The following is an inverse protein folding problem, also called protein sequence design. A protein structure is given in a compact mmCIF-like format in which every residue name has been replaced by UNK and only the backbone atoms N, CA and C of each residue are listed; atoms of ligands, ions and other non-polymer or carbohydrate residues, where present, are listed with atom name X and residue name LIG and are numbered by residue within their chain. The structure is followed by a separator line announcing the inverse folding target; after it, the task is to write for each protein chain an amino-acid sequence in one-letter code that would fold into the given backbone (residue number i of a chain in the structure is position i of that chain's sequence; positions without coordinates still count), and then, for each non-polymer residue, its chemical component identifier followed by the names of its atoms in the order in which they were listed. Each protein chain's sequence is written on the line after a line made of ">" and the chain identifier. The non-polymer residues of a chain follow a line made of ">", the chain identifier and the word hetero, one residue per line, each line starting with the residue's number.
data_IF_609150515106
#
_entry.id   IF_609150515106
#
_cell.length_a   1.000
_cell.length_b   1.000
_cell.length_c   1.000
_cell.angle_alpha   90.00
_cell.angle_beta   90.00
_cell.angle_gamma   90.00
#
_symmetry.space_group_name_H-M   'P 1'
#
loop_
_entity.id
_entity.type
_entity.pdbx_description
1 polymer ?
#
# COMPACT_ATOMS: atom_id res chain seq x y z
N UNK A 1 -2.50 70.50 37.05
CA UNK A 1 -3.85 70.18 36.94
C UNK A 1 -3.26 70.53 35.19
N UNK A 2 -3.57 69.28 34.34
CA UNK A 2 -3.08 69.29 33.23
C UNK A 2 -3.22 70.29 32.19
N UNK A 3 -2.25 70.71 31.21
CA UNK A 3 -2.27 71.08 29.88
C UNK A 3 -2.49 70.19 29.06
N UNK A 4 -3.56 69.80 27.95
CA UNK A 4 -3.78 68.96 27.08
C UNK A 4 -4.31 70.05 26.06
N UNK A 5 -3.01 70.19 24.65
CA UNK A 5 -3.49 71.28 23.87
C UNK A 5 -2.69 69.95 22.63
N UNK A 6 -4.06 69.51 21.59
CA UNK A 6 -4.00 68.86 20.33
C UNK A 6 -3.00 68.96 19.15
N UNK A 7 -2.59 68.69 18.67
CA UNK A 7 -1.84 68.37 17.57
C UNK A 7 -1.68 66.82 16.79
N UNK A 8 -2.67 66.60 16.37
CA UNK A 8 -2.87 65.83 14.87
C UNK A 8 -2.21 65.27 14.43
N UNK A 9 -1.85 63.58 13.90
CA UNK A 9 -0.89 63.45 12.58
C UNK A 9 -1.87 62.36 12.61
N UNK A 10 -2.41 62.90 10.93
CA UNK A 10 -3.08 61.88 9.74
C UNK A 10 -2.75 60.10 9.27
N UNK A 11 -3.47 59.56 10.15
CA UNK A 11 -3.00 58.10 9.65
C UNK A 11 -4.14 57.43 9.06
N UNK A 12 -3.96 57.50 7.43
CA UNK A 12 -4.99 57.06 6.89
C UNK A 12 -4.99 55.20 6.87
N UNK A 13 -6.04 55.25 7.53
CA UNK A 13 -6.55 53.47 7.68
C UNK A 13 -7.13 53.15 6.06
N UNK A 14 -5.71 52.65 5.47
CA UNK A 14 -5.72 51.62 4.99
C UNK A 14 -6.12 50.31 5.15
N UNK A 15 -7.60 49.93 4.86
CA UNK A 15 -8.41 49.13 5.00
C UNK A 15 -7.03 47.97 4.54
N UNK A 16 -6.64 46.95 4.99
CA UNK A 16 -6.04 45.78 4.64
C UNK A 16 -7.07 44.65 4.60
N UNK A 17 -7.98 44.80 3.67
CA UNK A 17 -8.74 43.82 3.29
C UNK A 17 -8.20 42.61 3.50
N UNK A 18 -8.21 41.53 4.91
CA UNK A 18 -7.80 40.40 4.54
C UNK A 18 -8.78 39.08 3.79
N UNK A 19 -8.12 39.24 2.33
CA UNK A 19 -8.51 38.29 1.48
C UNK A 19 -7.88 37.97 0.37
N UNK A 20 -6.55 36.77 1.07
CA UNK A 20 -5.98 36.25 0.17
C UNK A 20 -6.57 35.03 0.13
N UNK A 21 -7.79 34.78 -0.77
CA UNK A 21 -8.53 33.46 -1.40
C UNK A 21 -7.47 32.92 -2.05
N UNK A 22 -6.73 32.07 -1.95
CA UNK A 22 -5.65 31.45 -3.20
C UNK A 22 -6.57 31.13 -4.58
N UNK A 23 -6.94 31.77 -5.33
CA UNK A 23 -7.07 31.88 -6.25
C UNK A 23 -6.80 30.37 -6.99
N UNK A 24 -7.55 28.82 -6.66
CA UNK A 24 -7.32 27.61 -7.41
C UNK A 24 -8.16 27.95 -8.55
N UNK A 25 -6.80 27.44 -9.94
CA UNK A 25 -7.75 27.10 -11.13
C UNK A 25 -8.52 26.21 -10.98
N UNK A 26 -9.80 25.93 -11.64
CA UNK A 26 -10.55 24.80 -11.72
C UNK A 26 -10.66 24.97 -13.31
N UNK A 27 -9.98 25.51 -14.18
CA UNK A 27 -10.10 24.74 -15.42
C UNK A 27 -9.73 23.68 -16.02
N UNK A 28 -10.14 23.44 -17.06
CA UNK A 28 -10.39 21.84 -17.73
C UNK A 28 -8.87 21.51 -17.75
N UNK A 29 -8.81 20.06 -17.49
CA UNK A 29 -7.50 20.02 -17.49
C UNK A 29 -6.83 20.05 -19.29
N UNK A 30 -5.34 20.53 -19.09
CA UNK A 30 -5.38 20.88 -20.65
C UNK A 30 -4.90 19.56 -21.35
N UNK A 31 -5.35 19.60 -22.75
CA UNK A 31 -5.49 18.71 -23.56
C UNK A 31 -3.81 18.10 -24.13
N UNK A 32 -3.18 19.17 -23.94
CA UNK A 32 -1.86 18.81 -24.89
C UNK A 32 -0.36 19.69 -23.66
N UNK A 33 0.64 18.97 -23.84
CA UNK A 33 1.92 19.68 -23.41
C UNK A 33 2.04 20.85 -24.03
N UNK A 34 1.52 21.13 -24.98
CA UNK A 34 1.63 22.35 -25.53
C UNK A 34 0.72 23.77 -25.38
N UNK A 35 -0.39 23.53 -24.68
CA UNK A 35 -1.43 24.10 -24.36
C UNK A 35 -0.64 24.35 -22.87
N UNK A 36 -0.15 23.38 -21.82
CA UNK A 36 0.03 23.64 -20.73
C UNK A 36 1.22 24.67 -20.83
N UNK A 37 2.50 24.35 -21.37
CA UNK A 37 3.66 25.54 -21.62
C UNK A 37 2.94 26.94 -22.03
N UNK A 38 2.23 26.91 -23.12
CA UNK A 38 1.50 28.16 -23.19
C UNK A 38 0.58 29.45 -21.98
N UNK A 39 0.06 28.23 -20.82
CA UNK A 39 -0.63 28.54 -19.81
C UNK A 39 0.39 29.37 -19.46
N UNK A 40 1.70 28.38 -18.80
CA UNK A 40 2.21 28.43 -17.43
C UNK A 40 3.70 29.39 -18.08
N UNK A 41 3.77 30.05 -19.47
CA UNK A 41 4.94 31.00 -19.28
C UNK A 41 5.68 30.95 -20.83
N UNK A 42 5.06 30.53 -21.48
CA UNK A 42 5.74 30.18 -23.02
C UNK A 42 7.06 29.00 -23.01
N UNK A 43 7.39 28.78 -24.60
CA UNK A 43 8.73 28.08 -24.78
C UNK A 43 9.73 29.10 -24.58
N UNK A 44 10.69 29.30 -23.66
CA UNK A 44 11.94 30.37 -23.48
C UNK A 44 12.94 29.57 -23.93
N UNK A 45 13.54 30.12 -25.01
CA UNK A 45 15.12 29.45 -25.51
C UNK A 45 16.26 30.00 -24.78
N UNK A 46 16.02 28.71 -23.84
CA UNK A 46 17.51 28.76 -23.01
C UNK A 46 18.27 29.47 -23.77
N UNK A 47 19.57 30.43 -23.85
CA UNK A 47 20.90 30.01 -24.42
C UNK A 47 21.72 29.91 -23.10
N UNK A 48 22.36 29.09 -23.37
CA UNK A 48 23.62 28.87 -22.41
C UNK A 48 24.35 30.20 -22.76
N UNK A 49 25.00 31.14 -21.37
CA UNK A 49 26.09 31.80 -21.85
C UNK A 49 27.53 31.50 -22.01
N UNK A 50 27.58 31.57 -23.36
CA UNK A 50 29.33 31.14 -23.23
C UNK A 50 29.62 32.27 -23.34
N UNK A 51 30.51 32.39 -22.00
CA UNK A 51 31.08 33.31 -21.43
C UNK A 51 32.53 33.44 -22.39
N UNK A 52 32.69 34.45 -23.94
CA UNK A 52 33.78 34.89 -24.22
C UNK A 52 34.56 35.81 -23.10
N UNK A 53 35.84 36.12 -23.16
CA UNK A 53 36.75 36.85 -22.74
C UNK A 53 36.44 38.27 -22.80
N UNK A 54 35.98 39.27 -22.76
CA UNK A 54 36.26 40.55 -23.19
C UNK A 54 35.61 41.57 -21.77
N UNK A 55 36.19 42.79 -21.05
CA UNK A 55 36.31 43.14 -20.17
C UNK A 55 36.64 44.91 -20.82
N UNK A 56 36.39 45.88 -20.46
CA UNK A 56 35.30 46.42 -19.74
C UNK A 56 34.37 47.57 -19.84
N UNK A 57 33.67 47.39 -18.72
CA UNK A 57 32.94 49.09 -18.49
C UNK A 57 31.60 49.33 -18.47
N UNK A 58 31.49 49.78 -17.30
CA UNK A 58 30.34 50.68 -16.59
C UNK A 58 29.04 49.48 -16.14
N UNK A 59 28.76 50.03 -14.58
CA UNK A 59 27.35 50.19 -13.83
C UNK A 59 27.23 48.40 -13.37
N UNK A 60 28.43 48.26 -12.55
CA UNK A 60 27.95 47.44 -11.26
C UNK A 60 26.96 47.79 -10.20
N UNK A 61 26.11 47.48 -10.17
CA UNK A 61 25.45 47.72 -8.59
C UNK A 61 25.98 47.05 -7.90
N UNK A 62 27.05 47.64 -7.48
CA UNK A 62 27.14 46.59 -5.86
C UNK A 62 26.45 46.32 -4.94
N UNK A 63 26.48 44.63 -5.08
CA UNK A 63 25.03 44.56 -3.93
C UNK A 63 26.00 44.70 -2.95
N UNK A 64 25.73 45.42 -2.20
CA UNK A 64 26.06 45.86 -0.44
C UNK A 64 25.97 44.23 0.21
N UNK A 65 27.44 43.84 0.29
CA UNK A 65 27.17 42.34 0.96
C UNK A 65 26.54 42.56 2.21
N UNK A 66 26.98 43.27 2.79
CA UNK A 66 26.04 43.73 4.20
C UNK A 66 24.93 43.89 4.44
N UNK A 67 24.01 44.29 2.96
CA UNK A 67 22.71 44.07 3.45
C UNK A 67 22.24 42.75 3.24
N UNK A 68 22.87 42.24 2.19
CA UNK A 68 22.55 40.23 1.91
C UNK A 68 22.79 39.78 3.13
N UNK A 69 23.66 39.76 3.73
CA UNK A 69 24.09 39.45 4.89
C UNK A 69 23.00 39.43 6.52
N UNK A 70 22.41 40.74 6.36
CA UNK A 70 21.54 41.27 7.29
C UNK A 70 20.19 40.80 7.03
N UNK A 71 19.93 41.00 5.80
CA UNK A 71 18.49 39.96 5.04
C UNK A 71 18.71 38.32 5.48
N UNK A 72 19.65 37.99 5.45
CA UNK A 72 20.46 36.12 5.39
C UNK A 72 19.99 36.31 6.92
N UNK A 73 20.26 37.07 7.92
CA UNK A 73 19.74 36.87 9.33
C UNK A 73 18.76 37.50 10.06
N UNK A 74 18.03 37.75 9.40
CA UNK A 74 16.65 37.82 9.41
C UNK A 74 15.66 37.23 8.88
N UNK A 75 15.88 36.28 7.92
CA UNK A 75 15.43 35.18 7.44
C UNK A 75 15.69 33.67 8.15
N UNK A 76 16.83 33.65 8.75
CA UNK A 76 17.36 32.85 9.78
C UNK A 76 16.73 32.70 11.03
N UNK A 77 16.34 33.83 11.44
CA UNK A 77 15.34 33.98 12.65
C UNK A 77 14.17 33.84 12.56
N UNK A 78 13.71 34.15 11.23
CA UNK A 78 12.10 33.85 11.13
C UNK A 78 11.74 32.27 10.93
N UNK A 79 12.63 31.67 9.84
CA UNK A 79 13.03 30.23 9.97
C UNK A 79 12.78 29.49 11.07
N UNK A 80 13.59 29.80 12.50
CA UNK A 80 13.79 29.38 13.82
C UNK A 80 12.53 29.78 14.39
N UNK A 81 11.81 30.91 14.05
CA UNK A 81 10.74 30.94 15.04
C UNK A 81 9.59 30.08 14.23
N UNK A 82 9.33 30.14 12.66
CA UNK A 82 8.34 28.86 12.64
C UNK A 82 8.86 27.72 12.59
N UNK A 83 9.80 26.92 12.54
CA UNK A 83 10.03 25.76 13.36
C UNK A 83 9.59 25.59 14.73
N UNK A 84 9.95 26.54 15.52
CA UNK A 84 9.38 26.23 17.01
C UNK A 84 7.72 26.68 16.70
N UNK A 85 6.95 27.06 16.15
CA UNK A 85 5.81 27.11 16.34
C UNK A 85 4.98 26.01 15.74
N UNK A 86 6.08 25.52 14.65
CA UNK A 86 5.46 24.01 14.53
C UNK A 86 5.88 23.02 14.90
N UNK A 87 6.60 23.27 15.88
CA UNK A 87 6.37 21.64 17.32
C UNK A 87 5.98 22.10 18.13
N UNK A 88 5.51 23.41 18.26
CA UNK A 88 4.14 24.14 19.32
C UNK A 88 2.71 23.08 19.08
N UNK A 89 2.21 22.97 17.37
CA UNK A 89 1.35 22.61 16.96
C UNK A 89 1.72 20.95 17.01
N UNK A 90 2.80 20.32 16.45
CA UNK A 90 2.85 18.88 16.83
C UNK A 90 2.55 18.73 17.94
N UNK A 91 3.27 18.84 19.07
CA UNK A 91 2.94 19.12 20.57
C UNK A 91 0.95 18.85 20.78
N UNK A 92 0.27 19.66 20.47
CA UNK A 92 -0.95 19.95 20.47
C UNK A 92 -1.79 18.57 19.80
N UNK A 93 -0.98 18.46 19.02
CA UNK A 93 -1.71 17.33 18.20
C UNK A 93 -1.47 15.87 18.36
N UNK A 94 -0.28 15.87 19.63
CA UNK A 94 -0.10 14.75 19.62
C UNK A 94 -0.72 14.51 21.82
N UNK A 95 -0.93 15.80 21.75
CA UNK A 95 -1.95 15.55 23.06
C UNK A 95 -3.52 15.71 22.92
N UNK A 96 -3.58 16.16 21.37
CA UNK A 96 -4.96 15.84 20.98
C UNK A 96 -5.55 14.47 20.46
N UNK A 97 -4.70 13.70 19.88
CA UNK A 97 -4.57 12.17 19.69
C UNK A 97 -4.78 11.42 20.94
N UNK A 98 -3.97 11.96 21.87
CA UNK A 98 -3.75 11.03 23.66
C UNK A 98 -5.09 11.06 23.44
N UNK A 99 -5.85 12.39 23.67
CA UNK A 99 -7.49 12.36 24.50
C UNK A 99 -8.47 11.75 22.97
N UNK A 100 -8.17 11.68 21.92
CA UNK A 100 -9.19 10.59 21.22
C UNK A 100 -8.95 9.52 21.40
N UNK A 101 -7.30 8.60 21.68
CA UNK A 101 -7.23 7.23 22.16
C UNK A 101 -8.26 6.75 23.25
N UNK A 102 -8.13 8.04 24.39
CA UNK A 102 -8.71 8.05 25.79
C UNK A 102 -10.31 7.61 25.42
N UNK A 103 -10.55 8.69 24.88
CA UNK A 103 -12.28 8.61 24.60
C UNK A 103 -12.75 7.62 23.50
N UNK A 104 -11.58 6.89 22.84
CA UNK A 104 -12.04 5.65 21.82
C UNK A 104 -12.19 4.55 22.99
N UNK A 105 -11.54 4.93 23.92
CA UNK A 105 -11.23 3.39 24.78
C UNK A 105 -12.53 3.35 25.95
N UNK A 106 -13.16 4.39 26.23
CA UNK A 106 -14.86 5.08 27.37
C UNK A 106 -15.60 4.53 26.04
N UNK A 107 -15.88 5.26 25.01
CA UNK A 107 -16.78 4.52 23.99
C UNK A 107 -16.63 3.07 23.69
N UNK A 108 -15.86 2.63 23.63
CA UNK A 108 -16.01 1.35 23.51
C UNK A 108 -16.29 0.51 24.81
N UNK A 109 -16.11 0.69 25.78
CA UNK A 109 -16.30 0.06 27.24
C UNK A 109 -17.55 0.39 27.25
N UNK A 110 -17.97 1.71 27.35
CA UNK A 110 -19.78 2.08 27.74
C UNK A 110 -20.31 1.24 26.55
N UNK A 111 -19.79 0.94 25.24
CA UNK A 111 -20.65 0.13 24.70
C UNK A 111 -20.86 -1.19 25.05
N UNK A 112 -20.05 -1.55 25.34
CA UNK A 112 -19.38 -2.80 26.45
C UNK A 112 -20.66 -3.51 27.31
N UNK A 113 -20.75 -2.36 27.87
CA UNK A 113 -21.73 -1.79 29.35
C UNK A 113 -23.11 -1.96 28.90
N UNK A 114 -23.72 -1.34 28.14
CA UNK A 114 -25.07 -1.29 27.64
C UNK A 114 -25.15 -2.57 26.76
N UNK A 115 -24.34 -3.13 26.72
CA UNK A 115 -24.49 -4.66 25.59
C UNK A 115 -24.65 -5.47 26.95
N UNK A 116 -24.18 -5.42 27.59
CA UNK A 116 -23.78 -6.90 29.02
C UNK A 116 -25.32 -6.22 29.71
N UNK A 117 -25.94 -4.57 29.73
CA UNK A 117 -27.16 -4.83 30.49
C UNK A 117 -28.56 -4.77 30.10
N UNK A 118 -28.07 -4.72 27.87
CA UNK A 118 -29.72 -5.28 27.56
C UNK A 118 -29.54 -7.34 27.53
N UNK A 119 -28.25 -8.11 27.48
CA UNK A 119 -28.45 -9.23 28.03
C UNK A 119 -28.97 -9.45 29.08
N UNK A 120 -28.15 -8.66 30.06
CA UNK A 120 -29.03 -9.08 31.67
C UNK A 120 -30.47 -8.95 31.83
N UNK A 121 -30.97 -7.80 30.80
CA UNK A 121 -32.60 -8.10 30.83
C UNK A 121 -33.20 -9.03 30.15
N UNK A 122 -32.54 -8.61 28.77
CA UNK A 122 -33.09 -10.20 28.70
C UNK A 122 -33.24 -12.07 28.59
N UNK A 123 -32.21 -11.98 29.77
CA UNK A 123 -32.45 -13.00 30.44
C UNK A 123 -33.41 -12.63 31.79
N UNK A 124 -33.53 -11.20 32.03
CA UNK A 124 -34.71 -11.82 33.42
C UNK A 124 -35.71 -11.44 33.00
N UNK A 125 -36.34 -11.41 31.88
CA UNK A 125 -37.64 -11.35 30.83
C UNK A 125 -38.07 -13.20 30.94
N UNK A 126 -37.28 -13.34 30.32
CA UNK A 126 -37.31 -15.40 30.04
C UNK A 126 -37.33 -16.50 31.58
N UNK A 127 -37.23 -15.31 32.60
CA UNK A 127 -37.67 -16.40 33.38
C UNK A 127 -38.59 -16.00 34.36
N UNK A 128 -39.77 -15.35 33.78
CA UNK A 128 -40.88 -14.54 34.58
C UNK A 128 -42.28 -15.50 33.70
N UNK A 129 -41.49 -16.26 32.57
CA UNK A 129 -42.53 -17.08 31.69
C UNK A 129 -42.36 -18.81 31.33
N UNK A 130 -41.91 -19.47 32.45
CA UNK A 130 -41.77 -20.90 32.68
C UNK A 130 -42.36 -21.10 33.88
N UNK A 131 -43.73 -21.18 34.30
CA UNK A 131 -43.98 -22.33 35.56
C UNK A 131 -45.35 -22.96 34.51
N UNK A 132 -44.80 -23.63 34.22
CA UNK A 132 -46.24 -24.81 33.51
C UNK A 132 -46.13 -26.10 32.94
N UNK A 133 -46.13 -26.95 33.49
CA UNK A 133 -46.34 -28.60 32.91
C UNK A 133 -44.84 -29.54 32.81
N UNK A 134 -44.76 -30.26 33.55
CA UNK A 134 -44.02 -31.58 33.93
C UNK A 134 -44.25 -32.70 33.01
N UNK A 135 -43.14 -33.46 32.70
CA UNK A 135 -43.00 -34.58 32.96
C UNK A 135 -41.89 -35.48 32.91
N UNK A 136 -41.62 -36.27 33.48
CA UNK A 136 -40.45 -37.48 33.61
C UNK A 136 -39.68 -38.03 32.82
N UNK A 137 -38.43 -38.01 33.00
CA UNK A 137 -37.86 -39.55 32.92
C UNK A 137 -35.95 -39.83 32.72
N UNK A 138 -35.24 -39.72 33.14
CA UNK A 138 -34.39 -40.55 32.93
C UNK A 138 -33.09 -40.31 31.87
N UNK A 139 -31.41 -40.13 32.05
CA UNK A 139 -30.65 -40.09 30.80
C UNK A 139 -29.47 -41.87 31.02
N UNK A 140 -28.80 -41.86 31.11
CA UNK A 140 -27.96 -41.32 29.13
C UNK A 140 -27.05 -42.64 28.95
N UNK A 141 -26.93 -42.47 27.76
CA UNK A 141 -25.95 -43.36 26.93
C UNK A 141 -24.78 -42.91 25.77
N UNK A 142 -23.84 -42.68 26.21
CA UNK A 142 -22.41 -42.30 25.25
C UNK A 142 -22.29 -43.42 23.83
N UNK A 143 -21.78 -42.73 22.85
CA UNK A 143 -20.50 -43.39 22.38
C UNK A 143 -19.34 -42.33 21.37
N UNK A 144 -18.40 -42.57 21.69
CA UNK A 144 -17.71 -41.78 20.50
C UNK A 144 -17.22 -42.34 19.27
N UNK A 145 -16.64 -41.93 17.92
CA UNK A 145 -15.50 -42.00 17.61
C UNK A 145 -15.60 -41.25 15.95
N UNK A 146 -14.28 -40.32 16.09
CA UNK A 146 -13.14 -40.81 15.88
C UNK A 146 -13.27 -40.58 14.10
N UNK A 147 -12.70 -40.13 12.94
CA UNK A 147 -11.17 -39.94 13.05
C UNK A 147 -10.48 -39.26 11.59
N UNK A 148 -9.65 -38.92 11.50
CA UNK A 148 -8.96 -38.67 10.46
C UNK A 148 -8.55 -38.18 9.14
N UNK A 149 -7.61 -36.46 8.88
CA UNK A 149 -7.49 -36.05 7.80
C UNK A 149 -6.65 -36.84 6.90
N UNK A 150 -6.64 -36.51 5.91
CA UNK A 150 -5.03 -36.81 5.18
C UNK A 150 -5.00 -36.03 3.82
N UNK A 151 -4.49 -34.56 3.88
CA UNK A 151 -3.66 -33.81 2.62
C UNK A 151 -3.60 -34.44 1.17
N UNK A 152 -3.71 -32.90 0.55
CA UNK A 152 -2.74 -32.80 -1.02
C UNK A 152 -3.31 -33.45 -2.37
N UNK A 153 -2.87 -32.60 -3.52
CA UNK A 153 -2.20 -31.35 -3.75
C UNK A 153 -2.63 -31.07 -5.18
N UNK A 154 -2.72 -30.11 -5.97
CA UNK A 154 -2.49 -29.17 -7.30
C UNK A 154 -3.29 -29.79 -8.41
N UNK A 155 -3.95 -29.03 -9.21
CA UNK A 155 -4.12 -29.29 -10.24
C UNK A 155 -5.13 -28.57 -11.34
N UNK A 156 -4.47 -27.53 -11.77
CA UNK A 156 -5.14 -26.97 -13.28
C UNK A 156 -6.51 -26.03 -13.45
N UNK A 157 -5.87 -24.92 -13.56
CA UNK A 157 -7.22 -24.07 -14.05
C UNK A 157 -7.92 -24.57 -15.37
N UNK A 158 -9.72 -24.47 -15.77
CA UNK A 158 -9.60 -24.36 -17.29
C UNK A 158 -10.68 -23.60 -16.93
N UNK A 159 -11.15 -22.19 -17.30
CA UNK A 159 -12.38 -21.70 -17.84
C UNK A 159 -13.29 -22.22 -18.73
N UNK A 160 -14.91 -22.31 -18.36
CA UNK A 160 -15.46 -21.91 -19.58
C UNK A 160 -17.22 -22.08 -18.74
N UNK A 161 -17.24 -20.90 -18.75
CA UNK A 161 -18.83 -20.32 -18.82
C UNK A 161 -20.24 -21.68 -18.93
N UNK A 162 -20.98 -21.87 -17.52
CA UNK A 162 -22.42 -22.57 -17.64
C UNK A 162 -22.69 -22.45 -16.52
N UNK A 163 -23.82 -21.49 -16.74
CA UNK A 163 -25.51 -21.65 -16.19
C UNK A 163 -25.76 -22.49 -14.55
N UNK A 164 -26.17 -21.92 -13.47
CA UNK A 164 -27.42 -22.25 -13.32
C UNK A 164 -27.81 -21.55 -11.34
N UNK A 165 -28.48 -21.16 -11.55
CA UNK A 165 -30.22 -20.81 -10.56
C UNK A 165 -29.55 -21.23 -8.86
N UNK A 166 -30.26 -19.95 -8.07
CA UNK A 166 -31.04 -20.96 -7.03
C UNK A 166 -31.67 -19.81 -6.56
N UNK A 167 -33.03 -19.77 -6.27
CA UNK A 167 -34.03 -18.70 -5.47
C UNK A 167 -34.08 -19.59 -4.39
N UNK A 168 -35.23 -19.38 -3.18
CA UNK A 168 -34.92 -18.63 -2.06
C UNK A 168 -35.27 -19.69 -1.37
N UNK A 169 -34.38 -20.52 -0.60
CA UNK A 169 -34.96 -21.24 0.62
C UNK A 169 -33.63 -21.66 1.32
N UNK A 170 -34.20 -21.61 2.42
CA UNK A 170 -33.26 -21.47 3.73
C UNK A 170 -32.34 -20.36 4.29
N UNK A 171 -32.78 -19.28 4.67
CA UNK A 171 -32.14 -17.98 5.48
C UNK A 171 -30.76 -18.72 6.34
N UNK A 172 -30.85 -20.46 7.01
CA UNK A 172 -29.83 -21.08 7.32
C UNK A 172 -28.18 -21.12 6.23
N UNK A 173 -28.71 -21.30 5.05
CA UNK A 173 -27.79 -21.78 4.25
C UNK A 173 -26.47 -20.33 3.36
N UNK A 174 -27.37 -19.50 3.56
CA UNK A 174 -26.86 -17.94 2.75
C UNK A 174 -25.85 -17.63 4.21
N UNK A 175 -26.28 -17.60 5.22
CA UNK A 175 -25.56 -17.35 6.55
C UNK A 175 -24.48 -18.09 7.03
N UNK A 176 -24.60 -19.40 6.64
CA UNK A 176 -23.46 -20.24 7.10
C UNK A 176 -22.33 -20.36 5.84
N UNK A 177 -22.89 -19.97 4.62
CA UNK A 177 -21.93 -19.55 3.73
C UNK A 177 -21.09 -18.00 4.05
N UNK A 178 -22.22 -17.17 4.02
CA UNK A 178 -21.07 -15.82 4.32
C UNK A 178 -20.64 -15.93 5.89
N UNK A 179 -20.52 -17.01 6.60
CA UNK A 179 -19.73 -17.21 8.31
C UNK A 179 -18.88 -17.86 7.41
N UNK A 180 -18.72 -19.35 6.64
CA UNK A 180 -17.47 -19.44 6.18
C UNK A 180 -17.12 -18.58 4.99
N UNK A 181 -17.08 -17.91 4.67
CA UNK A 181 -16.60 -16.67 3.60
C UNK A 181 -15.54 -15.84 4.80
N UNK A 182 -16.60 -14.97 5.73
CA UNK A 182 -15.93 -14.53 6.85
C UNK A 182 -15.03 -15.10 7.54
N UNK A 183 -15.30 -16.45 7.99
CA UNK A 183 -14.33 -17.19 8.27
C UNK A 183 -13.10 -16.99 7.81
N UNK A 184 -13.16 -17.34 6.10
CA UNK A 184 -11.66 -17.63 5.20
C UNK A 184 -10.74 -16.29 5.16
N UNK A 185 -11.58 -15.16 5.27
CA UNK A 185 -11.37 -13.71 5.76
C UNK A 185 -10.33 -13.34 6.72
N UNK A 186 -11.00 -14.01 7.63
CA UNK A 186 -10.35 -13.60 9.16
C UNK A 186 -9.15 -14.54 8.91
N UNK A 187 -8.79 -15.74 8.67
CA UNK A 187 -8.08 -16.76 8.53
C UNK A 187 -6.82 -15.83 7.42
N UNK A 188 -7.09 -15.55 6.56
CA UNK A 188 -6.22 -14.71 5.53
C UNK A 188 -5.46 -13.58 6.14
N UNK A 189 -6.53 -12.99 6.52
CA UNK A 189 -6.02 -11.60 7.35
C UNK A 189 -5.22 -11.51 8.73
N UNK A 190 -5.46 -12.81 9.64
CA UNK A 190 -4.54 -13.53 10.41
C UNK A 190 -3.20 -13.76 10.06
N UNK A 191 -2.85 -14.33 9.09
CA UNK A 191 -1.69 -14.57 7.79
C UNK A 191 -1.29 -13.60 7.29
N UNK A 192 -1.89 -12.64 7.44
CA UNK A 192 -1.38 -11.42 6.32
C UNK A 192 -0.43 -10.89 7.62
N UNK A 193 -1.49 -10.93 8.67
CA UNK A 193 -0.84 -9.41 9.78
C UNK A 193 0.40 -10.36 10.47
N UNK A 194 0.46 -11.62 10.66
CA UNK A 194 1.81 -12.43 11.04
C UNK A 194 2.66 -12.26 9.85
N UNK A 195 2.77 -12.30 8.75
CA UNK A 195 3.63 -11.74 7.71
C UNK A 195 4.41 -10.49 7.82
N UNK A 196 3.06 -9.38 8.25
CA UNK A 196 3.46 -8.08 8.44
C UNK A 196 4.44 -7.71 9.73
N UNK A 197 3.98 -8.58 10.92
CA UNK A 197 4.91 -8.66 12.29
C UNK A 197 6.12 -9.24 12.17
N UNK A 198 6.41 -9.89 10.91
CA UNK A 198 7.38 -10.68 10.85
C UNK A 198 8.42 -10.03 10.15
N UNK A 199 8.05 -9.11 9.47
CA UNK A 199 8.80 -7.99 8.26
C UNK A 199 8.65 -7.27 8.97
N UNK A 200 8.40 -6.69 9.94
CA UNK A 200 8.21 -5.61 11.21
C UNK A 200 9.83 -5.67 11.84
N UNK A 201 9.49 -6.81 12.23
CA UNK A 201 10.39 -7.60 13.28
C UNK A 201 12.13 -7.58 12.52
N UNK A 202 11.71 -7.98 11.14
CA UNK A 202 13.29 -8.48 10.81
C UNK A 202 13.62 -6.68 10.30
N UNK A 203 13.04 -5.81 9.81
CA UNK A 203 13.51 -4.14 9.93
C UNK A 203 13.97 -4.03 10.89
N UNK A 204 13.14 -4.43 12.13
CA UNK A 204 13.73 -3.49 13.44
C UNK A 204 15.20 -4.11 13.85
N UNK A 205 15.17 -5.48 13.01
CA UNK A 205 16.97 -5.99 13.63
C UNK A 205 17.60 -5.46 12.95
N UNK A 206 17.26 -4.93 11.37
CA UNK A 206 18.50 -4.75 10.70
C UNK A 206 18.90 -3.00 10.88
N UNK A 207 17.38 -2.35 11.50
CA UNK A 207 17.74 -1.06 11.79
C UNK A 207 18.78 -1.38 13.03
N UNK A 208 18.46 -2.12 13.65
CA UNK A 208 19.20 -2.06 15.29
C UNK A 208 21.13 -2.26 14.72
N UNK A 209 21.09 -3.06 14.04
CA UNK A 209 22.54 -3.66 13.00
C UNK A 209 23.16 -2.08 12.13
N UNK A 210 22.53 -1.31 11.68
CA UNK A 210 22.95 -0.18 11.65
C UNK A 210 23.52 0.91 12.33
N UNK A 211 22.41 0.83 13.68
CA UNK A 211 22.13 2.00 14.51
C UNK A 211 23.50 1.73 15.22
N UNK A 212 23.93 0.51 15.45
CA UNK A 212 25.38 0.10 16.07
C UNK A 212 26.53 0.03 15.07
N UNK A 213 26.20 -0.19 13.77
CA UNK A 213 27.41 0.67 13.14
C UNK A 213 27.71 2.16 12.76
N UNK A 214 27.18 2.64 13.03
CA UNK A 214 26.74 4.37 13.03
C UNK A 214 27.49 4.59 14.22
N UNK A 215 27.14 4.34 15.24
CA UNK A 215 27.42 4.72 16.68
C UNK A 215 28.98 4.05 17.00
N UNK A 216 29.81 2.83 16.17
CA UNK A 216 31.21 2.72 15.84
C UNK A 216 31.40 3.74 15.04
N UNK A 217 31.16 4.23 13.96
CA UNK A 217 31.86 5.13 13.04
C UNK A 217 31.71 6.63 13.74
N UNK A 218 31.04 6.92 14.53
CA UNK A 218 30.60 7.71 15.50
C UNK A 218 32.10 7.74 16.69
N UNK A 219 32.27 7.26 17.36
CA UNK A 219 33.35 6.65 17.92
C UNK A 219 34.36 7.07 17.61
N UNK A 220 34.94 6.30 16.39
CA UNK A 220 36.27 6.24 15.91
C UNK A 220 36.41 7.75 14.77
N UNK A 221 35.00 8.12 14.20
CA UNK A 221 35.70 9.83 14.02
C UNK A 221 35.94 10.69 15.29
N UNK A 222 35.41 10.55 16.36
CA UNK A 222 35.37 11.32 17.64
C UNK A 222 36.98 10.66 18.14
N UNK A 223 37.36 9.99 18.32
CA UNK A 223 39.34 9.41 18.77
C UNK A 223 39.68 10.32 18.16
N UNK A 224 39.58 9.56 16.14
CA UNK A 224 40.74 10.57 15.51
C UNK A 224 40.89 11.77 15.63
N UNK A 225 39.42 12.56 15.29
CA UNK A 225 39.60 13.97 15.68
C UNK A 225 40.15 14.66 17.39
N UNK A 226 40.19 13.48 18.10
CA UNK A 226 40.75 13.89 19.51
C UNK A 226 42.04 13.73 19.12
N UNK A 227 42.84 12.80 18.06
CA UNK A 227 44.38 12.34 18.02
C UNK A 227 44.80 13.49 17.13
N UNK A 228 44.03 13.88 16.06
CA UNK A 228 44.33 15.32 15.33
C UNK A 228 44.67 16.12 15.47
N UNK A 229 43.87 16.34 16.92
CA UNK A 229 43.83 17.63 17.39
C UNK A 229 45.50 17.55 18.52
N UNK A 230 45.72 16.34 18.82
CA UNK A 230 46.85 16.08 19.74
C UNK A 230 48.36 16.46 18.86
N UNK A 231 47.99 15.67 17.84
CA UNK A 231 49.39 16.25 16.14
C UNK A 231 49.52 17.60 16.42
N UNK A 232 48.14 18.66 16.04
CA UNK A 232 48.12 19.62 15.44
C UNK A 232 48.67 20.68 16.78
N UNK A 233 48.51 20.24 17.66
CA UNK A 233 49.20 20.70 19.35
C UNK A 233 50.54 20.18 19.24
N UNK A 234 51.56 19.24 19.04
CA UNK A 234 52.68 19.03 18.57
C UNK A 234 53.18 19.54 17.63
N UNK A 235 52.63 19.77 16.63
CA UNK A 235 53.32 19.75 15.42
C UNK A 235 53.43 21.85 15.37
N UNK A 236 52.35 22.92 16.26
CA UNK A 236 52.66 23.91 16.77
C UNK A 236 53.75 24.49 17.61
N UNK A 237 53.58 23.47 18.53
CA UNK A 237 55.12 23.67 19.48
C UNK A 237 56.17 23.23 19.05
N UNK A 238 55.99 22.40 17.93
CA UNK A 238 57.62 22.59 16.97
C UNK A 238 58.04 23.52 16.71
N UNK A 239 56.96 23.99 16.05
CA UNK A 239 57.08 25.37 15.31
C UNK A 239 57.51 26.16 15.55
N UNK A 240 56.92 26.71 16.96
CA UNK A 240 57.85 27.50 17.60
C UNK A 240 58.99 27.13 18.51
N UNK A 241 59.69 26.26 18.56
CA UNK A 241 60.87 25.47 19.17
C UNK A 241 61.83 25.96 17.98
N UNK A 242 61.24 25.74 16.78
CA UNK A 242 62.17 25.95 16.00
C UNK A 242 62.52 27.20 15.33
N UNK A 243 61.14 28.33 15.25
CA UNK A 243 61.44 29.64 15.25
C UNK A 243 62.21 30.29 16.21
N UNK A 244 62.24 29.68 17.59
CA UNK A 244 63.12 30.28 18.83
C UNK A 244 64.82 30.05 18.47
N UNK A 245 64.57 28.88 17.89
CA UNK A 245 66.01 28.35 17.58
C UNK A 245 66.72 29.16 16.34
N UNK A 246 66.10 29.76 15.21
CA UNK A 246 66.48 30.39 14.04
C UNK A 246 66.71 32.05 14.64
N UNK A 247 66.06 32.58 15.89
CA UNK A 247 66.34 33.88 16.31
C UNK A 247 67.70 33.47 17.26
N UNK A 248 68.15 32.60 17.63
CA UNK A 248 69.30 32.54 18.39
C UNK A 248 70.55 32.22 18.31
N UNK A 249 70.61 31.70 16.81
CA UNK A 249 72.26 30.86 15.98
C UNK A 249 72.23 32.32 14.54
N UNK A 250 73.50 33.05 14.94
CA UNK A 250 74.46 33.30 13.45
C UNK A 250 75.19 32.00 13.30
N UNK A 251 75.35 31.54 11.99
CA UNK A 251 76.33 30.77 11.59
C UNK A 251 76.91 29.34 12.03
N UNK A 252 76.04 28.20 11.15
CA UNK A 252 76.83 27.14 11.02
C UNK A 252 76.12 26.26 9.86
N UNK A 253 77.31 25.79 9.18
CA UNK A 253 76.91 25.58 7.83
C UNK A 253 76.13 24.21 7.49
N UNK A 254 75.88 23.48 8.57
CA UNK A 254 75.35 22.15 8.94
C UNK A 254 73.86 21.92 8.85
N UNK A 255 73.08 22.89 10.07
CA UNK A 255 71.98 23.53 10.46
C UNK A 255 70.99 23.49 9.09
N UNK A 256 71.71 23.94 7.62
CA UNK A 256 70.54 24.32 6.80
C UNK A 256 70.55 23.40 5.90
N UNK A 257 71.06 22.17 5.54
CA UNK A 257 70.76 20.67 5.11
C UNK A 257 69.94 20.21 5.67
N UNK A 258 70.00 20.03 6.78
CA UNK A 258 68.62 19.11 7.96
C UNK A 258 67.30 20.25 7.91
N UNK A 259 67.38 21.61 7.64
CA UNK A 259 66.07 22.60 7.74
C UNK A 259 65.96 22.34 6.49
N UNK A 260 66.76 22.15 5.44
CA UNK A 260 66.30 21.93 3.87
C UNK A 260 65.35 20.57 3.65
N UNK A 261 65.79 19.44 4.38
CA UNK A 261 65.46 18.09 4.61
C UNK A 261 63.96 18.21 5.05
N UNK A 262 63.65 19.15 6.16
CA UNK A 262 62.69 19.15 7.40
C UNK A 262 61.35 19.59 6.48
N UNK A 263 61.94 20.84 5.95
CA UNK A 263 60.83 21.64 4.60
C UNK A 263 60.57 21.02 3.52
N UNK A 264 61.35 20.16 2.94
CA UNK A 264 61.32 19.16 1.77
C UNK A 264 59.95 18.26 2.68
N UNK A 265 60.10 17.39 3.89
CA UNK A 265 59.12 16.39 4.29
C UNK A 265 57.89 17.12 4.67
N UNK A 266 58.06 18.56 5.27
CA UNK A 266 56.49 19.31 6.00
C UNK A 266 55.70 19.61 4.48
N UNK A 267 56.49 19.60 3.08
CA UNK A 267 55.74 20.25 2.00
C UNK A 267 55.39 19.38 1.68
N UNK A 268 56.17 17.57 1.48
CA UNK A 268 55.30 16.66 1.18
C UNK A 268 53.85 16.40 1.94
N UNK A 269 54.55 16.46 3.14
CA UNK A 269 53.04 16.28 4.12
C UNK A 269 51.73 17.06 3.62
N UNK A 270 51.89 18.30 3.63
CA UNK A 270 51.37 19.33 2.92
C UNK A 270 50.45 18.99 1.95
N UNK A 271 50.83 18.37 0.97
CA UNK A 271 50.62 18.02 -0.14
C UNK A 271 49.62 17.06 -0.09
N UNK A 272 50.08 16.03 0.72
CA UNK A 272 49.54 14.82 0.99
C UNK A 272 47.90 15.22 1.24
N UNK A 273 48.37 16.21 2.39
CA UNK A 273 46.75 16.61 3.02
C UNK A 273 45.88 17.18 1.97
N UNK A 274 46.52 18.17 1.26
CA UNK A 274 45.70 18.63 0.19
C UNK A 274 45.25 17.53 -0.70
N UNK A 275 45.74 16.89 -1.19
CA UNK A 275 45.12 15.67 -1.82
C UNK A 275 43.91 15.02 -1.34
N UNK A 276 44.28 14.24 0.40
CA UNK A 276 42.85 13.85 0.87
C UNK A 276 42.10 14.89 1.27
N UNK A 277 42.29 16.26 1.21
CA UNK A 277 41.32 17.14 1.58
C UNK A 277 40.39 17.29 0.13
N UNK A 278 40.97 17.04 -0.82
CA UNK A 278 40.47 17.45 -1.96
C UNK A 278 39.62 15.77 -2.44
N UNK A 279 40.11 14.54 -2.20
CA UNK A 279 39.41 13.45 -2.34
C UNK A 279 38.08 13.46 -1.27
N UNK A 280 38.09 13.73 -0.42
CA UNK A 280 37.10 13.91 1.04
C UNK A 280 36.04 15.12 0.32
N UNK A 281 36.51 16.09 -0.65
CA UNK A 281 35.56 16.83 -1.14
C UNK A 281 34.94 16.37 -2.22
N UNK A 282 35.50 15.64 -3.25
CA UNK A 282 35.33 14.53 -3.73
C UNK A 282 34.18 13.57 -3.95
N UNK A 283 34.42 12.88 -2.71
CA UNK A 283 33.29 12.08 -1.90
C UNK A 283 31.91 12.80 -1.62
N UNK A 284 31.81 14.05 -1.44
CA UNK A 284 30.63 14.31 -0.23
C UNK A 284 30.20 15.01 -1.42
N UNK A 285 30.59 15.70 -3.11
CA UNK A 285 29.97 15.83 -4.20
C UNK A 285 28.98 15.01 -4.62
N UNK A 286 30.31 13.58 -4.72
CA UNK A 286 29.20 12.22 -5.27
C UNK A 286 28.44 12.16 -4.46
N UNK A 287 28.18 11.82 -2.80
CA UNK A 287 27.06 11.49 -2.04
C UNK A 287 26.49 12.50 -2.00
N UNK A 288 26.79 13.77 -2.43
CA UNK A 288 24.96 14.97 -3.09
C UNK A 288 24.44 14.42 -4.43
N UNK A 289 25.18 13.90 -5.10
CA UNK A 289 24.72 13.56 -6.67
C UNK A 289 23.99 12.01 -6.26
N UNK A 290 24.51 11.46 -5.63
CA UNK A 290 23.16 9.90 -5.70
C UNK A 290 22.43 10.44 -4.57
N UNK A 291 22.01 11.41 -3.52
CA UNK A 291 20.86 11.79 -2.92
C UNK A 291 19.96 12.23 -3.83
N UNK A 292 20.41 13.39 -5.01
CA UNK A 292 19.53 14.21 -5.87
C UNK A 292 19.21 12.51 -6.51
N UNK A 293 19.75 12.02 -7.15
CA UNK A 293 19.02 11.09 -8.01
C UNK A 293 18.06 10.19 -6.89
N UNK A 294 18.52 10.03 -5.74
CA UNK A 294 17.39 8.92 -4.58
C UNK A 294 16.19 10.29 -4.44
N UNK A 295 16.35 11.37 -4.62
CA UNK A 295 15.51 12.43 -4.34
C UNK A 295 14.40 12.07 -5.50
N UNK A 296 14.76 12.18 -6.87
CA UNK A 296 14.27 11.97 -7.86
C UNK A 296 13.72 10.98 -8.71
N UNK A 297 14.09 9.33 -7.84
CA UNK A 297 13.63 8.64 -7.34
C UNK A 297 12.25 8.23 -6.67
N UNK A 298 12.48 8.55 -5.82
CA UNK A 298 10.92 9.14 -4.92
C UNK A 298 9.92 9.79 -5.17
N UNK A 299 10.18 11.33 -5.84
CA UNK A 299 9.10 11.55 -6.31
C UNK A 299 8.51 10.84 -7.22
N UNK A 300 8.89 9.49 -8.27
CA UNK A 300 8.63 9.05 -9.34
C UNK A 300 7.99 8.16 -8.55
N UNK A 301 8.11 7.22 -7.44
CA UNK A 301 7.43 6.65 -6.89
C UNK A 301 5.90 7.02 -5.79
N UNK A 302 6.31 8.15 -5.38
CA UNK A 302 4.57 8.55 -4.93
C UNK A 302 4.04 9.31 -5.59
N UNK A 303 4.54 8.97 -7.34
CA UNK A 303 3.57 9.67 -8.69
C UNK A 303 2.59 8.27 -8.63
N UNK A 304 3.72 7.31 -9.03
CA UNK A 304 3.55 5.99 -8.97
C UNK A 304 1.84 5.50 -8.32
N UNK A 305 2.33 5.77 -6.78
CA UNK A 305 1.67 5.36 -5.35
C UNK A 305 0.10 5.80 -5.63
N UNK A 306 -0.01 7.74 -6.21
CA UNK A 306 -1.24 8.52 -6.47
C UNK A 306 -1.71 7.66 -7.55
N UNK A 307 -1.38 7.38 -8.44
CA UNK A 307 -1.71 6.87 -9.73
C UNK A 307 -2.48 5.74 -8.99
N UNK A 308 -1.67 4.62 -8.31
CA UNK A 308 -2.13 3.43 -8.37
C UNK A 308 -3.56 3.44 -7.25
N UNK A 309 -3.33 4.53 -6.49
CA UNK A 309 -4.74 5.02 -5.60
C UNK A 309 -5.97 5.29 -6.25
N UNK A 310 -6.11 6.17 -7.29
CA UNK A 310 -6.96 6.71 -8.10
C UNK A 310 -7.02 5.39 -8.86
N UNK A 311 -6.48 4.31 -9.11
CA UNK A 311 -6.94 3.37 -10.18
C UNK A 311 -7.43 2.27 -9.20
N UNK A 312 -7.12 2.09 -8.12
CA UNK A 312 -7.40 1.43 -6.52
C UNK A 312 -9.61 1.90 -6.51
N UNK A 313 -9.56 3.04 -6.48
CA UNK A 313 -10.88 3.64 -6.08
C UNK A 313 -11.65 3.78 -7.23
N UNK A 314 -11.52 3.84 -8.60
CA UNK A 314 -11.85 3.70 -9.46
C UNK A 314 -12.91 2.56 -9.65
N UNK A 315 -11.86 1.43 -9.64
CA UNK A 315 -12.21 0.02 -9.50
C UNK A 315 -13.14 -0.48 -8.89
N UNK A 316 -12.97 0.15 -6.92
CA UNK A 316 -14.29 0.21 -6.71
C UNK A 316 -15.44 0.79 -7.11
N UNK A 317 -15.17 2.11 -7.59
CA UNK A 317 -16.56 2.66 -8.21
C UNK A 317 -17.04 1.66 -8.80
N UNK A 318 -16.44 1.38 -10.03
CA UNK A 318 -16.45 0.24 -11.36
C UNK A 318 -17.84 -0.64 -10.20
N UNK A 319 -17.27 -1.31 -9.54
CA UNK A 319 -17.52 -2.64 -8.78
C UNK A 319 -18.99 -2.18 -8.28
N UNK A 320 -19.00 -1.03 -7.78
CA UNK A 320 -20.28 -0.44 -6.72
C UNK A 320 -21.58 -0.32 -7.68
N UNK A 321 -21.14 0.19 -9.02
CA UNK A 321 -22.16 0.23 -10.07
C UNK A 321 -22.25 -1.19 -10.58
N UNK A 322 -21.45 -1.64 -10.67
CA UNK A 322 -21.73 -3.41 -11.24
C UNK A 322 -22.72 -4.03 -10.43
N UNK A 323 -22.39 -3.99 -8.70
CA UNK A 323 -23.36 -4.69 -8.02
C UNK A 323 -25.05 -3.49 -7.96
N UNK A 324 -24.85 -2.80 -8.06
CA UNK A 324 -25.99 -1.50 -8.12
C UNK A 324 -27.47 -1.90 -9.25
N UNK A 325 -26.13 -2.17 -10.75
CA UNK A 325 -26.94 -2.92 -11.73
C UNK A 325 -27.56 -4.45 -11.62
N UNK A 326 -26.57 -5.11 -11.18
CA UNK A 326 -27.34 -6.85 -10.75
C UNK A 326 -28.45 -6.68 -10.03
N UNK A 327 -28.31 -5.77 -8.97
CA UNK A 327 -29.65 -5.37 -7.78
C UNK A 327 -30.76 -4.79 -8.92
N UNK A 328 -30.59 -3.96 -9.50
CA UNK A 328 -31.58 -3.31 -10.15
C UNK A 328 -32.49 -4.09 -11.22
N UNK A 329 -31.34 -5.08 -11.83
CA UNK A 329 -32.09 -6.48 -12.62
C UNK A 329 -32.53 -7.22 -11.87
N UNK A 330 -32.18 -7.64 -10.64
CA UNK A 330 -33.23 -8.47 -10.03
C UNK A 330 -34.73 -7.56 -9.55
N UNK A 331 -34.73 -6.50 -9.47
CA UNK A 331 -35.87 -6.26 -8.93
C UNK A 331 -36.87 -5.72 -10.02
N UNK A 332 -36.34 -5.70 -11.08
CA UNK A 332 -37.28 -5.30 -12.32
C UNK A 332 -37.97 -6.96 -13.01
N UNK A 333 -37.45 -8.08 -12.28
CA UNK A 333 -38.15 -9.39 -12.65
C UNK A 333 -39.04 -9.29 -11.63
N UNK A 334 -39.02 -9.09 -10.48
CA UNK A 334 -40.41 -8.81 -9.54
C UNK A 334 -41.17 -7.75 -9.92
N UNK A 335 -40.96 -7.02 -10.93
CA UNK A 335 -42.21 -5.62 -11.33
C UNK A 335 -42.67 -6.16 -12.74
N UNK A 336 -42.70 -7.13 -12.96
CA UNK A 336 -42.72 -7.87 -15.03
C UNK A 336 -44.67 -8.26 -14.49
N UNK A 337 -45.05 -7.83 -13.69
CA UNK A 337 -46.42 -8.68 -13.06
C UNK A 337 -47.62 -8.02 -14.37
N UNK A 338 -47.62 -6.91 -14.73
CA UNK A 338 -48.39 -5.83 -14.65
C UNK A 338 -48.15 -5.00 -16.07
N UNK A 339 -49.16 -5.10 -16.94
CA UNK A 339 -48.63 -4.45 -18.56
C UNK A 339 -47.52 -5.10 -19.05
N UNK A 340 -47.71 -6.26 -20.01
CA UNK A 340 -47.55 -5.95 -21.56
C UNK A 340 -48.31 -6.94 -21.89
N UNK A 341 -48.89 -7.33 -23.43
CA UNK A 341 -49.33 -7.99 -24.14
C UNK A 341 -48.77 -9.25 -24.43
N UNK A 342 -48.41 -10.46 -23.58
CA UNK A 342 -47.85 -11.76 -24.34
C UNK A 342 -47.78 -11.62 -25.84
N UNK A 343 -47.04 -12.40 -26.34
CA UNK A 343 -47.08 -12.55 -27.92
C UNK A 343 -47.21 -13.95 -27.53
N UNK A 344 -48.50 -14.12 -27.77
CA UNK A 344 -48.98 -15.58 -27.80
C UNK A 344 -48.34 -16.58 -28.45
N UNK A 345 -47.71 -17.31 -27.51
CA UNK A 345 -46.53 -18.80 -27.47
C UNK A 345 -46.08 -19.21 -26.85
N UNK A 346 -45.58 -18.19 -25.85
CA UNK A 346 -43.64 -18.27 -24.89
C UNK A 346 -44.93 -19.28 -23.80
N UNK A 347 -44.21 -20.43 -23.84
CA UNK A 347 -45.01 -21.17 -22.48
C UNK A 347 -43.21 -21.01 -21.57
N UNK A 348 -43.32 -20.03 -20.55
CA UNK A 348 -42.68 -20.22 -19.47
C UNK A 348 -42.71 -21.20 -18.66
N UNK A 349 -41.80 -22.05 -18.30
CA UNK A 349 -41.54 -23.23 -17.71
C UNK A 349 -41.18 -22.71 -15.99
N UNK A 350 -41.63 -23.18 -14.77
CA UNK A 350 -40.93 -23.04 -13.63
C UNK A 350 -39.48 -23.99 -13.85
N UNK A 351 -38.64 -23.36 -13.07
CA UNK A 351 -37.42 -24.36 -12.78
C UNK A 351 -37.60 -25.80 -12.13
N UNK A 352 -38.94 -25.50 -11.45
CA UNK A 352 -39.05 -27.21 -11.04
C UNK A 352 -39.81 -27.98 -12.06
N UNK A 353 -40.40 -27.54 -12.85
CA UNK A 353 -40.96 -28.17 -13.96
C UNK A 353 -40.36 -28.45 -15.01
N UNK A 354 -39.46 -27.81 -15.59
CA UNK A 354 -38.19 -27.94 -16.15
C UNK A 354 -37.73 -29.21 -15.51
N UNK A 355 -37.06 -29.36 -14.20
CA UNK A 355 -36.28 -30.04 -13.73
C UNK A 355 -37.05 -31.73 -13.31
N UNK A 356 -38.31 -31.15 -13.65
CA UNK A 356 -39.60 -32.24 -13.17
C UNK A 356 -38.96 -32.97 -14.54
N UNK A 357 -39.76 -32.47 -15.72
CA UNK A 357 -39.78 -32.47 -16.92
C UNK A 357 -38.89 -33.10 -17.82
N UNK A 358 -37.52 -32.89 -17.21
CA UNK A 358 -35.92 -33.36 -17.49
C UNK A 358 -35.55 -34.91 -17.28
N UNK A 359 -35.95 -34.86 -15.70
CA UNK A 359 -35.99 -36.46 -15.50
C UNK A 359 -36.94 -37.35 -15.75
N UNK A 360 -38.22 -36.63 -16.29
CA UNK A 360 -39.22 -37.81 -17.18
C UNK A 360 -38.49 -38.29 -18.21
N UNK A 361 -38.26 -37.03 -18.74
CA UNK A 361 -37.61 -37.39 -20.01
C UNK A 361 -36.31 -38.32 -19.82
N UNK A 362 -35.44 -38.20 -19.27
CA UNK A 362 -34.30 -38.92 -18.91
C UNK A 362 -34.61 -40.32 -18.56
N UNK A 363 -35.24 -40.76 -17.70
CA UNK A 363 -36.34 -41.71 -17.44
C UNK A 363 -36.86 -42.77 -18.29
N UNK A 364 -37.59 -41.91 -19.59
CA UNK A 364 -38.42 -42.50 -20.19
C UNK A 364 -37.36 -43.13 -21.59
N UNK A 365 -36.20 -41.98 -21.63
CA UNK A 365 -34.91 -42.28 -22.65
C UNK A 365 -34.28 -43.94 -22.11
N UNK A 366 -34.01 -44.28 -21.13
CA UNK A 366 -33.71 -44.95 -20.32
C UNK A 366 -34.35 -45.93 -20.51
N UNK A 367 -35.78 -46.23 -19.79
CA UNK A 367 -36.85 -47.09 -20.28
C UNK A 367 -36.89 -47.79 -21.57
N UNK A 368 -36.90 -46.61 -23.06
CA UNK A 368 -36.91 -47.04 -24.19
C UNK A 368 -35.37 -47.84 -24.53
N UNK A 369 -34.31 -47.25 -23.66
CA UNK A 369 -32.73 -48.16 -24.26
C UNK A 369 -32.96 -49.68 -23.74
N UNK A 370 -33.41 -50.01 -22.52
CA UNK A 370 -33.66 -51.07 -22.02
C UNK A 370 -34.89 -52.38 -22.97
N UNK A 371 -35.70 -51.50 -23.22
CA UNK A 371 -36.89 -52.09 -24.35
C UNK A 371 -35.62 -52.45 -25.97
N UNK A 372 -35.32 -51.55 -26.11
CA UNK A 372 -33.79 -51.83 -27.36
C UNK A 372 -33.35 -53.07 -27.42
N UNK A 373 -32.68 -52.99 -25.71
CA UNK A 373 -31.55 -53.80 -25.48
C UNK A 373 -32.33 -55.50 -25.72
N UNK A 374 -33.68 -55.51 -24.52
CA UNK A 374 -34.05 -56.71 -24.87
C UNK A 374 -34.85 -57.14 -26.10
N UNK A 375 -35.40 -56.26 -27.15
CA UNK A 375 -35.63 -56.75 -28.26
C UNK A 375 -34.86 -57.28 -28.88
N UNK A 376 -33.74 -56.25 -29.04
CA UNK A 376 -32.39 -57.11 -29.82
C UNK A 376 -31.68 -58.70 -29.36
N UNK A 377 -31.98 -58.87 -28.28
CA UNK A 377 -31.99 -60.22 -27.52
C UNK A 377 -32.53 -61.33 -27.68
N UNK A 378 -33.99 -60.91 -27.72
CA UNK A 378 -34.91 -61.91 -28.50
C UNK A 378 -34.91 -62.08 -30.23
N UNK A 379 -34.06 -60.71 -31.02
CA UNK A 379 -33.89 -61.17 -32.36
C UNK A 379 -32.77 -61.90 -32.66
N UNK A 380 -31.93 -61.96 -31.69
CA UNK A 380 -30.30 -62.79 -31.46
C UNK A 380 -31.13 -63.94 -31.32
N UNK A 381 -31.52 -64.43 -30.12
CA UNK A 381 -32.06 -66.06 -29.85
C UNK A 381 -32.92 -66.20 -30.92
N UNK A 382 -34.18 -65.39 -31.32
CA UNK A 382 -34.79 -66.05 -32.98
C UNK A 382 -33.86 -66.22 -33.97
N UNK A 383 -32.94 -65.94 -34.17
CA UNK A 383 -31.72 -65.99 -35.74
C UNK A 383 -31.27 -67.20 -34.78
N UNK A 384 -30.11 -66.93 -33.41
CA UNK A 384 -29.76 -68.55 -33.43
C UNK A 384 -30.88 -70.26 -33.71
N UNK A 385 -32.08 -69.39 -32.98
CA UNK A 385 -32.91 -71.02 -33.31
C UNK A 385 -33.28 -70.91 -34.66
N UNK A 386 -34.01 -70.06 -35.87
CA UNK A 386 -33.61 -69.97 -37.26
C UNK A 386 -32.29 -71.10 -37.47
N UNK A 387 -31.36 -70.59 -37.43
CA UNK A 387 -29.74 -70.70 -37.83
C UNK A 387 -30.21 -72.41 -37.06
N UNK A 388 -30.44 -72.79 -36.52
CA UNK A 388 -30.70 -74.71 -35.66
C UNK A 388 -31.44 -75.22 -36.65
N UNK A 389 -32.72 -74.75 -36.94
CA UNK A 389 -33.70 -75.29 -37.60
C UNK A 389 -32.46 -75.71 -39.00
N UNK A 390 -32.63 -74.47 -39.28
CA UNK A 390 -31.76 -74.53 -41.17
C UNK A 390 -30.86 -75.81 -41.14
N UNK A 391 -29.84 -75.65 -40.34
CA UNK A 391 -29.21 -76.63 -40.11
C UNK A 391 -29.61 -78.31 -39.60
N UNK A 392 -30.46 -78.38 -39.04
CA UNK A 392 -31.65 -79.73 -39.23
C UNK A 392 -32.11 -80.12 -40.22
N UNK A 393 -32.34 -79.43 -41.22
CA UNK A 393 -33.04 -79.26 -42.51
C UNK A 393 -32.46 -79.68 -43.55
N UNK A 394 -30.96 -79.06 -43.42
CA UNK A 394 -29.61 -79.05 -44.08
C UNK A 394 -29.30 -80.41 -44.16
N UNK A 395 -28.99 -80.92 -42.54
CA UNK A 395 -28.62 -82.30 -42.26
C UNK A 395 -29.48 -83.10 -42.58
N UNK A 396 -31.02 -82.96 -42.85
CA UNK A 396 -32.05 -83.97 -43.38
C UNK A 396 -31.78 -84.50 -44.39
N UNK A 397 -31.84 -83.32 -45.69
CA UNK A 397 -31.72 -83.10 -47.25
C UNK A 397 -30.19 -84.18 -47.14
N UNK A 398 -29.17 -84.01 -46.71
CA UNK A 398 -27.90 -84.77 -46.86
C UNK A 398 -28.33 -86.17 -47.12
N UNK A 399 -28.54 -86.18 -45.42
CA UNK A 399 -28.94 -87.55 -45.24
C UNK A 399 -30.09 -88.66 -46.43
N UNK A 400 -30.96 -87.89 -47.15
CA UNK A 400 -32.06 -88.47 -48.11
C UNK A 400 -31.57 -88.19 -49.42
N UNK A 401 -29.89 -87.96 -49.61
CA UNK A 401 -29.15 -88.72 -50.93
C UNK A 401 -28.54 -88.91 -51.06
N UNK A 402 -28.00 -89.95 -49.80
CA UNK A 402 -27.41 -91.14 -49.73
C UNK A 402 -28.35 -92.28 -49.19
#
# INVERSE_FOLDING_TARGET
>A
MAETLDSSSNMEHKHFEVGVRAEIDTSAPFESVKEAVSRFGGIGYWKPSQHKLSEPEHDMEEVDIGNVEEQASLLEKDLILKERETLEVLKELEATKMIIEELKLKLQKEASEVNATLESKLVNENVAADLNSGNENMPPVLKEVQKDSHESLEGASHNLVGSLNTHPSSVPGLILMELKQAKLNLSRTTTDLADIRASVESGNKKLEKERLSLEKTRERLSLNSSKVSSLEEELNQTRLKLQLAKDANGSDDTNTMDISWELQRLSSEAEEFKKMGDAARSEVLRAISEIEQTKTKIKTAEMRLVAARKMKEAARAAEAVAVAEIKALSYSDGLSGVLSPKPEGVVTLTYEEYSSLTCKAQDAEELSKKRVVDAVIQVDEANVSKMEILKKVGGSHRRNQN
#
